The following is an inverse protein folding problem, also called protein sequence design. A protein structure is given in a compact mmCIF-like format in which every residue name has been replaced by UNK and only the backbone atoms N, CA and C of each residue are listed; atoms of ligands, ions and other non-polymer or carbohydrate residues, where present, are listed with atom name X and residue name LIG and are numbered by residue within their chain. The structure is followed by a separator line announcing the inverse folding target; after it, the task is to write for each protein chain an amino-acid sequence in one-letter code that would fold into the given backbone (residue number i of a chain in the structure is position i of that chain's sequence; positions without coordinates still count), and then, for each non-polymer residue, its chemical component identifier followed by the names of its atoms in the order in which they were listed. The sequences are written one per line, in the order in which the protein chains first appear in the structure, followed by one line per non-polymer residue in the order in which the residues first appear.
data_IF_840113759969
#
_entry.id   IF_840113759969
#
_cell.length_a   1.000
_cell.length_b   1.000
_cell.length_c   1.000
_cell.angle_alpha   90.00
_cell.angle_beta   90.00
_cell.angle_gamma   90.00
#
_symmetry.space_group_name_H-M   'P 1'
#
loop_
_entity.id
_entity.type
_entity.pdbx_description
1 polymer ?
#
# COMPACT_ATOMS: atom_id res chain seq x y z
N UNK A 1 -8.75 8.76 -35.84
CA UNK A 1 -9.76 9.78 -34.95
C UNK A 1 -9.76 10.63 -34.35
N UNK A 2 -10.02 11.84 -34.18
CA UNK A 2 -9.55 12.73 -33.75
C UNK A 2 -10.39 12.86 -32.72
N UNK A 3 -9.64 13.14 -31.62
CA UNK A 3 -10.51 13.52 -30.50
C UNK A 3 -10.84 14.85 -30.11
N UNK A 4 -12.41 15.26 -30.11
CA UNK A 4 -12.80 16.42 -30.06
C UNK A 4 -13.34 16.76 -28.78
N UNK A 5 -13.51 15.93 -27.62
CA UNK A 5 -13.95 16.28 -26.97
C UNK A 5 -13.68 15.32 -25.36
N UNK A 6 -13.75 15.68 -23.96
CA UNK A 6 -13.28 14.90 -22.91
C UNK A 6 -14.12 13.53 -22.96
N UNK A 7 -15.49 13.30 -23.60
CA UNK A 7 -15.88 11.91 -23.39
C UNK A 7 -15.48 11.38 -23.96
N UNK A 8 -15.05 12.00 -25.71
CA UNK A 8 -14.23 11.39 -26.29
C UNK A 8 -13.01 10.41 -26.49
N UNK A 9 -12.19 11.23 -25.81
CA UNK A 9 -11.21 11.03 -24.95
C UNK A 9 -11.27 9.64 -24.30
N UNK A 10 -12.00 9.98 -22.97
CA UNK A 10 -12.18 8.10 -21.78
C UNK A 10 -12.34 7.49 -22.53
N UNK A 11 -13.20 7.72 -23.38
CA UNK A 11 -14.18 6.28 -24.45
C UNK A 11 -12.66 5.91 -24.56
N UNK A 12 -11.60 6.48 -25.39
CA UNK A 12 -10.86 5.70 -25.85
C UNK A 12 -9.33 5.53 -25.13
N UNK A 13 -9.72 5.97 -24.27
CA UNK A 13 -8.11 5.89 -23.02
C UNK A 13 -7.92 4.50 -22.50
N UNK A 14 -6.93 4.12 -22.68
CA UNK A 14 -6.04 2.48 -21.84
C UNK A 14 -5.32 2.93 -21.62
N UNK A 15 -5.45 3.14 -19.66
CA UNK A 15 -4.47 3.62 -18.68
C UNK A 15 -3.43 2.26 -19.17
N UNK A 16 -3.50 1.41 -19.46
CA UNK A 16 -2.39 -0.04 -19.51
C UNK A 16 -1.65 0.17 -20.87
N UNK A 17 -1.41 2.21 -21.36
CA UNK A 17 -0.71 2.35 -22.14
C UNK A 17 0.50 2.88 -21.48
N UNK A 18 0.43 3.44 -20.27
CA UNK A 18 0.87 3.84 -19.48
C UNK A 18 1.52 3.20 -18.20
N UNK A 19 2.93 3.02 -18.36
CA UNK A 19 3.62 2.56 -16.90
C UNK A 19 2.73 3.29 -15.83
N UNK A 20 2.69 2.40 -14.96
CA UNK A 20 2.45 2.59 -13.12
C UNK A 20 3.38 2.31 -12.27
N UNK A 21 3.97 2.94 -11.10
CA UNK A 21 4.57 2.35 -10.20
C UNK A 21 3.88 1.17 -9.35
N UNK A 22 4.33 0.16 -8.75
CA UNK A 22 3.68 -0.64 -7.64
C UNK A 22 3.26 0.25 -6.52
N UNK A 23 1.85 0.13 -6.41
CA UNK A 23 1.23 0.56 -4.98
C UNK A 23 0.84 -0.27 -3.97
N UNK A 24 1.58 0.31 -3.05
CA UNK A 24 1.34 -0.59 -1.32
C UNK A 24 1.13 0.45 -0.55
N UNK A 25 0.33 0.16 0.53
CA UNK A 25 0.54 0.28 1.81
C UNK A 25 0.86 -0.06 2.94
N UNK A 26 1.55 0.53 3.75
CA UNK A 26 2.50 -0.14 5.24
C UNK A 26 1.50 0.72 6.70
N UNK A 27 1.63 -0.19 7.57
CA UNK A 27 1.07 0.19 8.86
C UNK A 27 2.23 -0.15 9.85
N UNK A 28 2.67 1.42 11.05
CA UNK A 28 3.21 1.32 11.91
C UNK A 28 2.35 1.03 12.73
N UNK A 29 2.04 0.49 13.40
CA UNK A 29 1.58 0.19 14.39
C UNK A 29 2.49 -0.18 16.12
N UNK A 30 2.29 1.25 16.67
CA UNK A 30 2.88 1.19 17.92
C UNK A 30 2.18 0.85 19.13
N UNK A 31 3.50 0.79 20.17
CA UNK A 31 2.14 -0.45 21.63
C UNK A 31 3.56 0.16 22.67
N UNK A 32 2.89 0.50 23.47
CA UNK A 32 4.15 0.61 24.82
C UNK A 32 3.78 -0.75 25.50
N UNK A 33 5.11 -1.42 25.83
CA UNK A 33 5.12 -2.93 26.80
C UNK A 33 6.09 -2.54 27.41
N UNK A 34 5.81 -2.97 28.76
CA UNK A 34 7.34 -2.86 29.95
C UNK A 34 7.87 -1.96 29.78
N UNK A 35 7.10 -0.63 29.78
CA UNK A 35 7.46 0.40 29.55
C UNK A 35 8.42 1.18 28.31
N UNK A 36 8.77 0.29 27.07
CA UNK A 36 9.72 0.70 26.19
C UNK A 36 7.95 0.70 24.60
N UNK A 37 8.81 1.40 23.59
CA UNK A 37 7.97 1.64 22.90
C UNK A 37 8.31 0.37 21.77
N UNK A 38 6.97 -0.06 21.21
CA UNK A 38 7.33 -1.34 20.29
C UNK A 38 6.44 -0.92 18.95
N UNK A 39 7.07 -1.50 17.77
CA UNK A 39 6.17 -1.49 16.96
C UNK A 39 6.21 -2.69 16.11
N UNK A 40 4.90 -3.24 15.77
CA UNK A 40 4.16 -4.76 15.31
C UNK A 40 5.42 -5.13 14.07
N UNK A 41 5.40 -5.96 13.89
CA UNK A 41 6.31 -6.48 12.31
C UNK A 41 5.73 -7.99 12.30
N UNK A 42 5.60 -8.26 11.29
CA UNK A 42 5.23 -9.49 10.51
C UNK A 42 6.24 -10.04 9.88
N UNK A 43 6.29 -11.45 10.09
CA UNK A 43 7.44 -11.93 9.14
C UNK A 43 6.95 -12.77 7.88
N UNK A 44 7.42 -11.99 6.65
CA UNK A 44 7.14 -12.05 5.75
C UNK A 44 6.89 -13.72 4.47
N UNK A 45 5.49 -14.23 4.59
CA UNK A 45 5.77 -15.34 4.17
C UNK A 45 5.98 -15.80 2.63
N UNK A 46 6.25 -14.63 1.93
CA UNK A 46 6.26 -14.71 0.39
C UNK A 46 7.86 -14.23 -0.08
N UNK A 47 8.18 -14.20 -1.05
CA UNK A 47 8.86 -13.60 -1.82
C UNK A 47 8.42 -12.28 -2.33
N UNK A 48 9.32 -11.00 -2.67
CA UNK A 48 10.66 -10.55 -2.58
C UNK A 48 10.61 -10.74 -0.47
N UNK A 49 11.95 -11.09 -0.04
CA UNK A 49 12.20 -10.84 1.14
C UNK A 49 11.81 -11.54 2.12
N UNK A 50 11.39 -13.22 1.51
CA UNK A 50 10.83 -13.94 2.25
C UNK A 50 11.38 -14.49 3.47
N UNK A 51 10.65 -14.49 4.88
CA UNK A 51 11.45 -14.50 6.26
C UNK A 51 12.18 -13.60 6.98
N UNK A 52 11.91 -12.97 5.77
CA UNK A 52 11.86 -11.07 6.61
C UNK A 52 11.11 -10.45 7.34
N UNK A 53 11.61 -9.81 8.66
CA UNK A 53 10.59 -8.69 9.42
C UNK A 53 10.74 -7.91 9.05
N UNK A 54 8.83 -7.28 8.49
CA UNK A 54 8.32 -6.00 7.64
C UNK A 54 7.15 -5.35 8.56
N UNK A 55 6.87 -4.31 8.12
CA UNK A 55 5.79 -3.52 8.36
C UNK A 55 4.62 -4.51 8.09
N UNK A 56 3.53 -4.36 8.40
CA UNK A 56 2.11 -5.34 7.92
C UNK A 56 1.85 -4.08 7.19
N UNK A 57 1.33 -4.38 5.54
CA UNK A 57 0.97 -4.01 4.78
C UNK A 57 0.88 -4.69 3.21
N UNK A 58 0.48 -4.04 2.42
CA UNK A 58 0.63 -4.96 1.04
C UNK A 58 0.04 -3.65 -0.02
N UNK A 59 -0.23 -4.77 -1.60
CA UNK A 59 -1.25 -3.71 -2.97
C UNK A 59 -2.15 -3.65 -2.11
N UNK A 60 -2.64 -2.19 -3.08
CA UNK A 60 -4.24 -1.59 -2.92
C UNK A 60 -4.99 -2.68 -3.96
N UNK A 61 -6.26 -3.17 -3.65
CA UNK A 61 -7.15 -3.68 -4.04
C UNK A 61 -8.04 -2.81 -5.02
N UNK A 62 -7.65 -2.67 -6.76
CA UNK A 62 -7.95 -1.44 -7.24
C UNK A 62 -9.71 -2.01 -7.85
N UNK A 63 -10.14 -3.17 -7.01
CA UNK A 63 -11.88 -3.31 -7.36
C UNK A 63 -12.28 -3.49 -6.35
N UNK A 64 -12.24 -3.45 -4.93
CA UNK A 64 -12.80 -3.70 -3.92
C UNK A 64 -12.05 -2.27 -2.68
N UNK A 65 -11.05 -2.15 -3.02
CA UNK A 65 -10.41 -0.78 -2.20
C UNK A 65 -10.91 0.55 -2.55
N UNK A 66 -11.89 1.79 -2.07
CA UNK A 66 -12.07 2.78 -2.68
C UNK A 66 -11.27 3.89 -2.59
N UNK A 67 -10.07 3.81 -1.67
CA UNK A 67 -9.44 4.59 -1.28
C UNK A 67 -8.23 4.13 -0.46
N UNK A 68 -7.01 5.02 0.02
CA UNK A 68 -6.22 4.29 0.52
C UNK A 68 -5.88 3.62 1.74
N UNK A 69 -7.33 4.62 2.43
CA UNK A 69 -8.02 4.05 3.97
C UNK A 69 -8.23 2.79 4.33
N UNK A 70 -9.22 2.55 2.95
CA UNK A 70 -9.74 0.95 3.05
C UNK A 70 -9.04 0.20 2.93
N UNK A 71 -7.68 0.05 2.00
CA UNK A 71 -6.56 -0.61 1.44
C UNK A 71 -5.89 -0.57 3.17
N UNK A 72 -5.58 0.02 3.86
CA UNK A 72 -4.75 -0.13 4.86
C UNK A 72 -5.76 -0.68 6.05
N UNK A 73 -6.85 -0.14 6.10
CA UNK A 73 -7.76 -1.04 7.57
C UNK A 73 -7.48 -2.96 6.96
N UNK A 74 -7.95 -2.75 5.67
CA UNK A 74 -8.07 -3.96 5.49
C UNK A 74 -6.84 -4.57 5.50
N UNK A 75 -5.68 -4.39 4.88
CA UNK A 75 -4.15 -5.31 5.03
C UNK A 75 -3.92 -5.07 6.69
N UNK A 76 -4.17 -4.26 7.51
CA UNK A 76 -4.14 -4.24 8.99
C UNK A 76 -4.83 -5.60 9.44
N UNK A 77 -5.89 -5.87 9.12
CA UNK A 77 -6.64 -6.67 9.86
C UNK A 77 -6.21 -8.53 9.36
N UNK A 78 -6.34 -8.08 7.83
CA UNK A 78 -5.51 -9.17 6.80
C UNK A 78 -4.63 -10.01 7.58
N UNK A 79 -3.54 -8.93 7.91
CA UNK A 79 -1.92 -9.04 8.21
C UNK A 79 -1.98 -9.45 9.55
N UNK A 80 -2.60 -8.91 11.11
CA UNK A 80 -2.56 -8.97 12.31
C UNK A 80 -3.70 -9.69 12.73
N UNK A 81 -4.84 -9.36 12.24
CA UNK A 81 -5.61 -9.68 12.86
C UNK A 81 -6.68 -8.55 13.99
N UNK A 82 -5.67 -7.54 13.72
CA UNK A 82 -6.44 -6.24 14.60
C UNK A 82 -7.38 -5.20 13.69
N UNK A 83 -8.70 -4.47 13.95
CA UNK A 83 -9.04 -3.86 13.50
C UNK A 83 -9.04 -3.02 14.55
N UNK A 84 -8.22 -1.68 13.88
CA UNK A 84 -7.43 -0.87 14.57
C UNK A 84 -8.40 0.90 14.29
N UNK A 85 -9.55 1.32 14.91
CA UNK A 85 -10.21 2.38 15.05
C UNK A 85 -9.89 3.86 14.23
N UNK A 86 -8.43 3.71 14.24
CA UNK A 86 -7.62 4.98 14.03
C UNK A 86 -6.39 4.84 13.51
N UNK A 87 -6.30 5.57 11.69
CA UNK A 87 -5.14 5.35 10.93
C UNK A 87 -4.61 6.82 10.73
N UNK A 88 -3.48 6.82 10.53
CA UNK A 88 -3.44 8.39 9.96
C UNK A 88 -2.28 8.49 8.76
N UNK A 89 -2.35 8.86 7.56
CA UNK A 89 -1.15 8.83 6.94
C UNK A 89 -0.32 9.99 7.52
N UNK A 90 1.00 9.05 7.54
CA UNK A 90 2.74 10.08 7.65
C UNK A 90 3.52 10.05 6.93
N UNK A 91 3.33 10.07 5.71
CA UNK A 91 4.40 10.28 4.49
C UNK A 91 4.28 8.59 3.38
N UNK A 92 4.47 9.57 2.31
CA UNK A 92 4.92 8.45 0.95
C UNK A 92 6.17 8.50 0.88
N UNK A 93 6.85 7.32 0.47
CA UNK A 93 7.88 6.91 0.41
C UNK A 93 8.06 6.16 -1.34
N UNK A 94 8.53 6.81 -2.84
CA UNK A 94 8.67 5.87 -3.58
C UNK A 94 9.81 6.34 -4.25
N UNK A 95 10.40 5.51 -5.04
CA UNK A 95 11.53 5.55 -5.40
C UNK A 95 12.07 4.17 -6.61
N UNK A 96 12.85 4.13 -7.80
CA UNK A 96 12.64 3.01 -8.25
C UNK A 96 14.20 1.74 -7.82
N UNK A 97 14.31 1.91 -6.42
CA UNK A 97 15.35 0.87 -6.26
C UNK A 97 15.05 0.11 -4.75
N UNK A 98 13.64 0.93 -4.17
CA UNK A 98 13.17 0.18 -3.00
C UNK A 98 12.62 -1.25 -2.78
N UNK A 99 12.05 -1.44 -3.94
CA UNK A 99 11.57 -2.75 -3.53
C UNK A 99 12.15 -3.48 -5.30
N UNK A 100 12.97 -5.08 -5.17
CA UNK A 100 12.97 -5.76 -6.33
C UNK A 100 12.12 -5.85 -7.65
N UNK A 101 11.08 -5.48 -7.01
CA UNK A 101 10.19 -5.81 -8.23
C UNK A 101 9.83 -4.72 -9.62
N UNK A 102 10.39 -3.66 -9.26
CA UNK A 102 10.25 -2.23 -10.17
C UNK A 102 9.39 -1.07 -8.98
N UNK A 103 9.67 -0.01 -9.75
CA UNK A 103 9.40 1.45 -9.25
C UNK A 103 8.54 0.93 -8.52
N UNK A 104 8.37 1.91 -7.12
CA UNK A 104 7.45 1.33 -6.03
C UNK A 104 7.03 2.61 -5.00
N UNK A 105 5.68 2.90 -4.66
CA UNK A 105 5.47 3.78 -3.99
C UNK A 105 4.41 2.98 -2.92
N UNK A 106 4.71 3.48 -1.71
CA UNK A 106 4.50 2.91 -0.50
C UNK A 106 3.53 4.10 0.25
N UNK A 107 1.97 4.02 0.60
CA UNK A 107 2.14 5.17 1.99
C UNK A 107 1.92 4.88 3.15
N UNK A 108 2.39 5.56 3.75
CA UNK A 108 2.40 4.97 5.40
C UNK A 108 1.74 5.54 6.26
N UNK A 109 0.71 4.27 7.04
CA UNK A 109 -0.27 4.94 8.02
C UNK A 109 0.47 4.82 9.35
N UNK A 110 -0.21 5.39 9.96
CA UNK A 110 0.44 5.42 11.99
C UNK A 110 -0.50 4.82 12.61
#
# INVERSE_FOLDING_TARGET
MTIQNEQEFLASYDRRDYDAPLLTVDMAIFSVLNGQLQVLLIKRPNFPAKNQWALPGGFADLTHDQDLMATAYRKLVEKTGIASPYLEQVASVGNSKRDPRGWAVTILYF
#
